data_IF_377619679524
#
_entry.id   IF_377619679524
#
_cell.length_a   1.000
_cell.length_b   1.000
_cell.length_c   1.000
_cell.angle_alpha   90.00
_cell.angle_beta   90.00
_cell.angle_gamma   90.00
#
_symmetry.space_group_name_H-M   'P 1'
#
loop_
_entity.id
_entity.type
_entity.pdbx_description
1 polymer ?
#
# COMPACT_ATOMS: atom_id res chain seq x y z
N UNK A 1 -19.67 -14.08 -1.68
CA UNK A 1 -19.13 -12.81 -2.53
C UNK A 1 -18.19 -12.58 -3.22
N UNK A 2 -17.72 -12.33 -4.26
CA UNK A 2 -16.28 -12.58 -4.81
C UNK A 2 -15.88 -11.31 -4.82
N UNK A 3 -14.84 -10.64 -4.60
CA UNK A 3 -13.87 -9.17 -5.01
C UNK A 3 -14.30 -8.93 -6.77
N UNK A 4 -14.32 -9.65 -7.24
CA UNK A 4 -14.51 -9.36 -8.73
C UNK A 4 -16.21 -8.45 -8.81
N UNK A 5 -16.78 -9.09 -7.87
CA UNK A 5 -18.37 -8.78 -7.84
C UNK A 5 -18.68 -7.31 -7.40
N UNK A 6 -17.56 -6.74 -7.11
CA UNK A 6 -17.18 -5.34 -6.18
C UNK A 6 -16.75 -4.73 -7.55
N UNK A 7 -16.05 -5.10 -8.34
CA UNK A 7 -14.80 -4.99 -9.05
C UNK A 7 -13.70 -4.58 -8.64
N UNK A 8 -13.25 -5.15 -7.62
CA UNK A 8 -11.87 -5.68 -6.93
C UNK A 8 -11.12 -6.55 -7.69
N UNK A 9 -9.76 -6.58 -7.53
CA UNK A 9 -9.12 -7.34 -7.99
C UNK A 9 -8.39 -7.57 -6.35
N UNK A 10 -7.78 -8.99 -5.93
CA UNK A 10 -6.69 -8.87 -4.72
C UNK A 10 -5.62 -9.69 -5.62
N UNK A 11 -4.27 -9.72 -5.53
CA UNK A 11 -3.08 -10.43 -5.82
C UNK A 11 -2.50 -10.47 -4.84
N UNK A 12 -1.32 -11.22 -4.72
CA UNK A 12 0.02 -11.14 -4.10
C UNK A 12 0.77 -10.80 -4.68
N UNK A 13 1.59 -9.79 -4.32
CA UNK A 13 2.28 -9.48 -5.31
C UNK A 13 3.46 -9.17 -4.73
N UNK A 14 4.99 -9.48 -5.78
CA UNK A 14 6.35 -9.11 -4.94
C UNK A 14 6.57 -7.53 -5.40
N UNK A 15 6.86 -6.53 -4.37
CA UNK A 15 6.89 -5.27 -4.72
C UNK A 15 8.51 -5.13 -4.72
N UNK A 16 8.84 -4.83 -6.01
CA UNK A 16 10.56 -4.35 -6.03
C UNK A 16 10.78 -2.75 -5.44
N UNK A 17 12.18 -2.46 -5.43
CA UNK A 17 12.53 -1.19 -5.63
C UNK A 17 11.62 -0.64 -6.76
N UNK A 18 11.68 -1.02 -7.45
CA UNK A 18 11.53 -0.28 -9.23
C UNK A 18 9.83 -0.34 -8.96
N UNK A 19 8.98 -1.13 -8.71
CA UNK A 19 7.52 -1.18 -8.50
C UNK A 19 7.17 0.02 -7.20
N UNK A 20 7.90 -0.34 -6.27
CA UNK A 20 7.49 1.09 -5.28
C UNK A 20 8.05 1.89 -5.52
N UNK A 21 8.75 2.55 -6.41
CA UNK A 21 8.97 3.96 -6.81
C UNK A 21 7.93 3.95 -7.78
N UNK A 22 7.49 3.19 -8.59
CA UNK A 22 6.11 3.36 -9.37
C UNK A 22 4.97 3.70 -8.78
N UNK A 23 4.69 2.80 -8.11
CA UNK A 23 3.74 2.82 -7.38
C UNK A 23 3.06 4.08 -7.00
N UNK A 24 4.23 4.71 -6.28
CA UNK A 24 4.75 6.28 -5.58
C UNK A 24 4.19 7.54 -6.05
N UNK A 25 4.48 6.92 -7.28
CA UNK A 25 4.73 8.55 -8.37
C UNK A 25 3.38 8.10 -8.87
N UNK A 26 2.41 7.61 -8.43
CA UNK A 26 0.95 7.93 -8.48
C UNK A 26 -0.04 7.82 -7.45
N UNK A 27 0.42 8.46 -5.98
CA UNK A 27 0.09 8.81 -4.87
C UNK A 27 -1.26 9.53 -4.69
N UNK A 28 -2.67 9.13 -4.36
CA UNK A 28 -3.58 9.97 -5.07
C UNK A 28 -4.07 11.10 -3.61
N UNK A 29 -2.49 10.79 -2.52
CA UNK A 29 -2.85 11.71 -1.34
C UNK A 29 -1.55 12.34 -0.90
N UNK A 30 -1.10 13.05 -1.20
CA UNK A 30 0.23 13.17 -0.39
C UNK A 30 0.21 13.82 0.68
N UNK A 31 0.13 12.82 1.40
CA UNK A 31 0.18 12.40 2.71
C UNK A 31 2.16 12.52 3.34
N UNK A 32 2.12 13.18 4.59
CA UNK A 32 2.92 12.94 5.29
C UNK A 32 3.50 12.08 5.53
N UNK A 33 4.99 11.31 5.24
CA UNK A 33 5.62 10.36 5.31
C UNK A 33 6.18 10.64 6.81
N UNK A 34 5.80 9.81 7.62
CA UNK A 34 6.30 9.43 9.01
C UNK A 34 7.49 8.61 8.68
N UNK A 35 8.80 9.10 9.03
CA UNK A 35 9.95 8.46 8.84
C UNK A 35 10.25 7.45 9.94
N UNK A 36 9.90 7.37 11.31
CA UNK A 36 9.23 6.46 12.47
C UNK A 36 8.84 5.26 11.46
N UNK A 37 7.83 5.33 11.39
CA UNK A 37 7.33 4.24 10.59
C UNK A 37 7.83 3.58 9.43
N UNK A 38 8.39 4.59 8.59
CA UNK A 38 9.45 3.54 7.35
C UNK A 38 10.43 2.84 8.36
N UNK A 39 10.90 3.61 9.04
CA UNK A 39 12.03 2.83 9.50
C UNK A 39 11.63 0.90 10.71
N UNK A 40 10.34 1.27 11.10
CA UNK A 40 9.71 0.49 11.62
C UNK A 40 10.11 -0.50 10.54
N UNK A 41 9.15 -0.30 9.42
CA UNK A 41 9.21 -1.30 8.31
C UNK A 41 10.27 -1.93 7.65
N UNK A 42 11.33 -0.82 7.88
CA UNK A 42 12.70 -1.54 7.15
C UNK A 42 13.10 -2.25 8.09
N UNK A 43 13.40 -1.88 9.76
CA UNK A 43 13.59 -2.68 9.73
C UNK A 43 13.01 -4.42 10.20
N UNK A 44 11.83 -4.57 9.88
CA UNK A 44 10.72 -5.44 9.47
C UNK A 44 11.44 -6.55 8.45
N UNK A 45 11.33 -5.63 7.07
CA UNK A 45 12.34 -6.22 6.20
C UNK A 45 13.62 -7.04 6.67
N UNK A 46 14.79 -6.12 7.01
CA UNK A 46 16.08 -6.33 6.95
C UNK A 46 15.79 -7.59 7.75
N UNK A 47 15.19 -7.91 9.25
CA UNK A 47 14.89 -8.67 10.15
C UNK A 47 14.44 -10.09 9.38
N UNK A 48 13.64 -10.32 8.36
CA UNK A 48 12.76 -11.37 7.74
C UNK A 48 11.65 -11.50 8.34
N UNK A 49 11.14 -10.17 9.71
CA UNK A 49 10.00 -10.29 9.99
C UNK A 49 8.33 -10.06 9.14
N UNK A 50 8.50 -9.47 7.99
CA UNK A 50 7.77 -9.36 7.45
C UNK A 50 6.69 -10.34 6.84
N UNK A 51 5.35 -10.91 7.24
CA UNK A 51 5.03 -11.95 6.89
C UNK A 51 3.28 -11.04 6.39
N UNK A 52 2.82 -11.90 5.47
CA UNK A 52 1.83 -12.12 4.45
C UNK A 52 0.61 -11.69 6.05
N UNK A 53 0.05 -10.47 6.24
CA UNK A 53 -0.64 -10.67 7.38
C UNK A 53 -1.95 -9.90 7.47
N UNK A 54 -2.25 -9.29 6.01
CA UNK A 54 -3.38 -9.08 5.49
C UNK A 54 -3.55 -7.67 5.45
N UNK A 55 -2.51 -7.23 6.00
CA UNK A 55 -2.15 -5.64 5.38
C UNK A 55 -1.76 -5.36 3.65
N UNK A 56 -2.02 -4.33 3.02
CA UNK A 56 -2.19 -4.29 1.97
C UNK A 56 -2.20 -3.39 1.54
N UNK A 57 -1.23 -3.34 -0.09
CA UNK A 57 -1.16 -2.13 -1.05
C UNK A 57 -2.56 -1.61 -1.60
N UNK A 58 -3.01 -0.17 -1.39
CA UNK A 58 -4.52 -0.37 -1.95
C UNK A 58 -4.15 0.85 -3.01
N UNK A 59 -5.23 0.71 -4.08
CA UNK A 59 -5.52 1.50 -5.36
C UNK A 59 -6.86 1.64 -5.61
N UNK A 60 -7.43 2.75 -6.05
CA UNK A 60 -8.41 2.99 -6.59
C UNK A 60 -8.52 2.47 -7.84
N UNK A 61 -10.00 2.42 -8.09
CA UNK A 61 -10.65 2.36 -9.75
C UNK A 61 -9.91 3.50 -10.94
N UNK A 62 -9.07 4.05 -10.61
CA UNK A 62 -8.19 4.98 -11.36
C UNK A 62 -6.59 4.59 -11.54
N UNK A 63 -6.70 3.49 -11.09
CA UNK A 63 -4.97 2.84 -10.29
C UNK A 63 -4.27 4.09 -9.52
N UNK A 64 -4.66 4.99 -8.76
CA UNK A 64 -4.02 5.44 -7.86
C UNK A 64 -4.00 5.03 -6.74
N UNK A 65 -2.54 4.82 -6.07
CA UNK A 65 -2.65 4.89 -4.86
C UNK A 65 -3.66 5.10 -3.64
N UNK A 66 -3.96 4.76 -2.97
CA UNK A 66 -4.24 5.09 -1.43
C UNK A 66 -3.97 4.77 -0.50
N UNK A 67 -3.68 3.52 -0.13
CA UNK A 67 -2.69 3.08 0.76
C UNK A 67 -1.61 2.27 0.83
N UNK A 68 -1.01 2.17 2.18
CA UNK A 68 0.59 1.36 2.11
C UNK A 68 1.80 2.09 1.71
N UNK A 69 1.28 3.58 1.17
CA UNK A 69 2.99 4.57 0.94
C UNK A 69 4.13 4.36 2.01
N UNK A 70 4.12 3.92 3.29
CA UNK A 70 5.38 3.68 4.41
C UNK A 70 5.76 2.62 4.09
N UNK A 71 5.37 1.58 3.51
CA UNK A 71 5.50 0.21 3.23
C UNK A 71 6.11 -0.02 1.91
N UNK A 72 5.68 1.17 1.02
CA UNK A 72 6.37 1.27 -0.28
C UNK A 72 7.89 1.54 -0.05
N UNK A 73 7.48 3.10 0.64
CA UNK A 73 9.16 3.67 1.03
C UNK A 73 10.05 3.02 1.71
N UNK A 74 9.71 1.86 2.65
CA UNK A 74 10.30 0.47 3.24
C UNK A 74 11.00 -0.12 2.24
N UNK A 75 10.38 -0.38 1.03
CA UNK A 75 11.18 -0.94 -0.14
C UNK A 75 12.05 -0.32 -0.70
N UNK A 76 11.89 1.07 -0.93
CA UNK A 76 13.04 1.66 -1.37
C UNK A 76 14.19 2.06 -0.31
N UNK A 77 14.12 2.29 0.94
CA UNK A 77 14.96 2.66 1.67
C UNK A 77 15.68 1.29 1.78
N UNK A 78 15.25 -0.08 1.98
CA UNK A 78 15.92 -1.29 2.78
C UNK A 78 16.56 -1.77 1.35
N UNK A 79 15.56 -1.59 -0.05
CA UNK A 79 16.48 -2.42 -1.66
C UNK A 79 15.80 -3.83 -1.11
N UNK A 80 14.92 -4.20 -0.36
CA UNK A 80 14.35 -5.43 0.03
C UNK A 80 13.12 -5.58 -0.93
N UNK A 81 12.58 -6.94 -1.68
CA UNK A 81 11.45 -6.89 -2.09
C UNK A 81 10.84 -7.28 -0.78
N UNK A 82 8.70 -6.66 -1.16
CA UNK A 82 8.39 -7.06 -0.51
C UNK A 82 6.55 -7.68 -1.35
N UNK A 83 6.75 -9.08 -0.43
CA UNK A 83 5.93 -9.76 -0.91
C UNK A 83 4.54 -9.74 -0.19
N UNK A 84 3.24 -9.08 -0.43
CA UNK A 84 2.15 -8.20 -0.07
C UNK A 84 0.96 -8.64 -0.83
N UNK A 85 0.25 -8.14 -0.34
CA UNK A 85 -1.09 -8.58 -0.82
C UNK A 85 -1.61 -7.05 -1.69
N UNK A 86 -2.67 -6.83 -2.70
CA UNK A 86 -2.68 -6.14 -3.53
C UNK A 86 -4.15 -5.95 -4.22
N UNK A 87 -4.71 -4.92 -3.52
CA UNK A 87 -5.96 -5.08 -3.52
C UNK A 87 -6.41 -3.47 -4.88
N UNK A 88 -7.10 -3.76 -5.78
CA UNK A 88 -7.53 -2.67 -6.90
C UNK A 88 -8.50 -2.39 -6.99
N UNK A 89 -9.09 -0.91 -7.50
CA UNK A 89 -10.23 -1.42 -8.05
C UNK A 89 -11.31 -0.62 -6.72
N UNK A 90 -10.65 -0.16 -5.94
CA UNK A 90 -11.18 0.92 -4.90
C UNK A 90 -12.16 1.94 -5.21
N UNK A 91 -13.74 2.19 -4.74
CA UNK A 91 -13.64 3.84 -5.05
C UNK A 91 -12.78 4.91 -4.44
N UNK A 92 -12.55 5.52 -5.77
CA UNK A 92 -12.19 7.09 -5.68
C UNK A 92 -11.98 7.86 -4.44
N UNK A 93 -13.34 7.80 -4.23
CA UNK A 93 -14.30 8.98 -3.34
C UNK A 93 -14.17 8.34 -1.56
N UNK A 94 -13.74 6.80 -1.32
CA UNK A 94 -13.90 6.99 -0.35
C UNK A 94 -13.17 7.67 0.63
N UNK A 95 -11.91 8.15 0.71
CA UNK A 95 -11.00 9.31 1.50
C UNK A 95 -11.67 10.28 1.73
N UNK A 96 -12.46 10.76 0.58
CA UNK A 96 -12.84 12.12 0.50
C UNK A 96 -14.38 12.37 1.23
N UNK A 97 -14.81 11.34 1.41
CA UNK A 97 -16.13 11.07 1.93
C UNK A 97 -16.07 10.67 3.00
N UNK A 98 -15.50 10.46 3.80
CA UNK A 98 -15.94 9.44 4.95
C UNK A 98 -14.08 9.35 5.44
N UNK A 99 -13.81 10.34 6.34
CA UNK A 99 -12.16 10.70 6.68
C UNK A 99 -12.82 9.17 8.20
N UNK A 100 -13.24 8.83 8.24
CA UNK A 100 -12.64 7.65 9.24
C UNK A 100 -12.62 6.81 8.45
N UNK A 101 -12.76 6.12 7.37
CA UNK A 101 -12.49 5.35 6.36
C UNK A 101 -10.69 5.48 6.18
N UNK A 102 -9.81 6.37 6.43
CA UNK A 102 -9.04 6.81 6.14
C UNK A 102 -8.30 6.09 6.76
N UNK A 103 -8.84 5.84 7.90
CA UNK A 103 -8.09 5.39 9.53
C UNK A 103 -7.87 3.84 9.15
N UNK A 104 -8.64 3.37 8.71
CA UNK A 104 -8.72 1.91 8.01
C UNK A 104 -7.47 1.72 6.58
N UNK A 105 -8.25 2.74 5.72
CA UNK A 105 -7.75 2.65 4.10
C UNK A 105 -6.10 2.64 4.16
N UNK A 106 -5.08 3.66 5.37
CA UNK A 106 -4.05 3.99 5.22
C UNK A 106 -2.61 3.30 6.17
N UNK A 107 -3.04 2.45 7.08
CA UNK A 107 -2.50 2.00 7.51
C UNK A 107 -1.06 2.37 7.81
#
# INVERSE_FOLDING_TARGET
>A
MKPEDFGLTVDIEEITPVKASLYLSNNAHHRKVKQKKVDSYVKDLEEGNWKLNGKTITFDANGRLLGGQHRLHAVLKSGITLTTLVVRGLDPEIIETNPENNVIITE
#
